data_IF_608680305386
#
_entry.id   IF_608680305386
#
_cell.length_a   1.000
_cell.length_b   1.000
_cell.length_c   1.000
_cell.angle_alpha   90.00
_cell.angle_beta   90.00
_cell.angle_gamma   90.00
#
_symmetry.space_group_name_H-M   'P 1'
#
loop_
_entity.id
_entity.type
_entity.pdbx_description
1 polymer ?
#
# COMPACT_ATOMS: atom_id res chain seq x y z
N UNK A 1 -1.07 5.45 5.76
CA UNK A 1 0.12 4.67 4.78
C UNK A 1 1.39 4.43 5.44
N UNK A 2 1.87 2.99 5.90
CA UNK A 2 3.60 2.88 6.56
C UNK A 2 4.11 3.72 5.83
N UNK A 3 4.89 4.73 6.74
CA UNK A 3 5.85 5.77 5.80
C UNK A 3 5.68 7.05 5.72
N UNK A 4 3.90 7.52 5.38
CA UNK A 4 3.53 8.86 5.56
C UNK A 4 4.04 9.88 6.67
N UNK A 5 3.93 11.17 6.39
CA UNK A 5 4.18 11.82 7.84
C UNK A 5 2.82 12.41 7.51
N UNK A 6 3.08 13.15 8.84
CA UNK A 6 1.71 13.49 9.39
C UNK A 6 0.56 14.90 8.88
N UNK A 7 -0.51 15.20 9.07
CA UNK A 7 -1.15 16.41 8.88
C UNK A 7 -0.38 17.54 9.50
N UNK A 8 -0.18 18.83 8.67
CA UNK A 8 -0.02 19.70 9.81
C UNK A 8 -1.10 20.28 10.65
N UNK A 9 -0.73 21.15 11.40
CA UNK A 9 -1.80 22.06 12.47
C UNK A 9 -3.08 21.44 12.98
N UNK A 10 -4.38 21.94 12.20
CA UNK A 10 -5.38 21.31 12.50
C UNK A 10 -5.88 20.40 11.38
N UNK A 11 -4.67 19.75 10.77
CA UNK A 11 -5.32 18.91 9.60
C UNK A 11 -5.55 19.56 7.99
N UNK A 12 -6.29 18.89 7.49
CA UNK A 12 -6.21 18.96 5.90
C UNK A 12 -7.65 19.37 5.19
N UNK A 13 -8.01 20.09 4.57
CA UNK A 13 -9.41 20.15 4.07
C UNK A 13 -9.30 20.81 2.61
N UNK A 14 -9.30 20.33 2.07
CA UNK A 14 -9.58 20.56 0.57
C UNK A 14 -9.61 19.47 -0.33
N UNK A 15 -10.63 20.29 -2.11
CA UNK A 15 -10.70 19.48 -3.07
C UNK A 15 -10.20 18.22 -2.92
N UNK A 16 -10.63 17.39 -3.86
CA UNK A 16 -10.23 16.12 -4.52
C UNK A 16 -10.36 15.91 -5.64
N UNK A 17 -9.43 15.35 -6.49
CA UNK A 17 -9.12 14.93 -8.05
C UNK A 17 -9.02 13.15 -8.03
N UNK A 18 -9.96 12.78 -9.11
CA UNK A 18 -9.45 11.42 -9.12
C UNK A 18 -8.77 11.07 -10.30
N UNK A 19 -7.77 9.62 -10.08
CA UNK A 19 -7.35 9.59 -10.76
C UNK A 19 -7.06 7.57 -11.02
N UNK A 20 -7.00 7.08 -12.35
CA UNK A 20 -7.25 5.41 -12.26
C UNK A 20 -5.33 5.29 -12.96
N UNK A 21 -5.05 6.33 -13.48
CA UNK A 21 -3.82 6.13 -13.92
C UNK A 21 -2.33 6.96 -13.48
N UNK A 22 -1.49 6.96 -14.33
CA UNK A 22 -0.60 8.04 -14.45
C UNK A 22 -0.36 8.90 -15.25
N UNK A 23 -1.41 8.54 -16.17
CA UNK A 23 -1.56 9.35 -17.84
C UNK A 23 -2.55 9.95 -17.32
N UNK A 24 -3.72 9.71 -16.17
CA UNK A 24 -4.55 10.73 -16.08
C UNK A 24 -4.26 11.79 -15.04
N UNK A 25 -3.40 11.16 -14.59
CA UNK A 25 -2.61 12.23 -13.94
C UNK A 25 -1.66 13.60 -14.66
N UNK A 26 -1.01 13.15 -15.52
CA UNK A 26 -0.46 13.80 -16.00
C UNK A 26 -1.17 14.54 -17.26
N UNK A 27 -2.50 14.33 -17.85
CA UNK A 27 -3.49 14.65 -18.57
C UNK A 27 -3.96 15.63 -17.29
N UNK A 28 -4.01 16.07 -15.97
CA UNK A 28 -4.60 16.84 -15.31
C UNK A 28 -3.69 18.01 -15.02
N UNK A 29 -2.54 17.23 -15.37
CA UNK A 29 -1.11 18.68 -14.68
C UNK A 29 -1.26 19.48 -13.45
N UNK A 30 -0.30 20.15 -13.31
CA UNK A 30 -0.67 20.83 -12.42
C UNK A 30 -1.74 21.98 -12.25
N UNK A 31 -2.26 22.48 -12.77
CA UNK A 31 -3.55 23.60 -13.16
C UNK A 31 -4.85 23.09 -12.29
N UNK A 32 -4.99 21.36 -12.72
CA UNK A 32 -6.07 20.79 -12.09
C UNK A 32 -5.52 20.08 -10.56
N UNK A 33 -4.62 19.50 -10.21
CA UNK A 33 -3.87 18.81 -9.11
C UNK A 33 -3.59 20.05 -7.85
N UNK A 34 -3.02 21.23 -7.99
CA UNK A 34 -2.48 21.85 -7.20
C UNK A 34 -3.10 22.65 -6.07
N UNK A 35 -2.82 22.33 -4.56
CA UNK A 35 -3.48 22.60 -3.77
C UNK A 35 -3.89 21.52 -3.41
N UNK A 36 -5.11 20.31 -4.13
CA UNK A 36 -5.78 19.50 -3.60
C UNK A 36 -5.17 18.17 -3.73
N UNK A 37 -6.07 17.35 -3.12
CA UNK A 37 -5.57 15.41 -2.87
C UNK A 37 -6.13 14.67 -3.75
N UNK A 38 -4.90 14.07 -4.47
CA UNK A 38 -5.13 13.34 -5.54
C UNK A 38 -5.52 12.14 -5.02
N UNK A 39 -6.72 11.64 -5.78
CA UNK A 39 -7.59 9.99 -5.33
C UNK A 39 -7.08 8.85 -6.30
N UNK A 40 -6.28 8.39 -6.04
CA UNK A 40 -5.59 6.86 -6.72
C UNK A 40 -6.93 5.81 -6.25
N UNK A 41 -8.18 6.15 -7.75
CA UNK A 41 -8.60 5.03 -7.36
C UNK A 41 -8.87 4.10 -8.83
N UNK A 42 -7.72 3.10 -8.91
CA UNK A 42 -7.58 2.34 -10.13
C UNK A 42 -7.97 1.01 -9.19
N UNK A 43 -9.30 0.22 -9.51
CA UNK A 43 -9.80 -1.19 -9.18
C UNK A 43 -8.51 -1.98 -9.42
N UNK A 44 -8.24 -3.02 -8.70
CA UNK A 44 -8.04 -4.78 -8.81
C UNK A 44 -8.88 -5.15 -9.84
N UNK A 45 -7.95 -5.77 -11.35
CA UNK A 45 -9.04 -6.59 -12.34
C UNK A 45 -9.42 -7.77 -11.42
N UNK A 46 -10.86 -8.09 -11.39
CA UNK A 46 -10.96 -9.52 -10.83
C UNK A 46 -10.68 -10.83 -11.71
N UNK A 47 -10.65 -10.24 -13.16
CA UNK A 47 -10.71 -10.98 -14.60
C UNK A 47 -8.96 -11.91 -13.75
N UNK A 48 -7.95 -11.52 -13.44
CA UNK A 48 -7.02 -11.95 -13.14
C UNK A 48 -6.98 -13.42 -12.17
N UNK A 49 -7.25 -14.61 -12.99
CA UNK A 49 -6.70 -15.99 -12.22
C UNK A 49 -5.64 -15.60 -11.28
N UNK A 50 -4.50 -15.15 -11.49
CA UNK A 50 -3.35 -14.96 -10.55
C UNK A 50 -3.74 -13.22 -10.10
N UNK A 51 -4.38 -13.74 -8.61
CA UNK A 51 -4.63 -12.05 -8.39
C UNK A 51 -3.20 -10.89 -7.78
N UNK A 52 -2.08 -11.78 -7.95
CA UNK A 52 -1.02 -11.11 -8.08
C UNK A 52 -0.44 -10.40 -8.70
N UNK A 53 -1.11 -10.28 -10.32
CA UNK A 53 -1.16 -9.28 -11.44
C UNK A 53 -1.62 -8.37 -11.35
N UNK A 54 -3.14 -8.15 -10.35
CA UNK A 54 -3.91 -7.09 -10.18
C UNK A 54 -3.52 -6.37 -9.03
N UNK A 55 -2.88 -7.15 -7.98
CA UNK A 55 -2.16 -6.30 -7.05
C UNK A 55 -0.80 -5.53 -7.59
N UNK A 56 0.22 -6.16 -8.12
CA UNK A 56 1.68 -5.68 -8.98
C UNK A 56 0.86 -4.69 -9.96
N UNK A 57 -0.11 -4.68 -10.73
CA UNK A 57 -0.47 -3.40 -11.17
C UNK A 57 -0.86 -1.69 -10.20
N UNK A 58 -1.71 -1.52 -9.29
CA UNK A 58 -2.27 -1.08 -8.25
C UNK A 58 -1.41 -0.44 -7.25
N UNK A 59 -0.64 -1.60 -7.03
CA UNK A 59 -0.09 -1.45 -5.78
C UNK A 59 1.56 -0.25 -6.03
N UNK A 60 1.44 0.11 -7.14
CA UNK A 60 2.69 1.38 -7.40
C UNK A 60 1.60 2.49 -7.07
N UNK A 61 0.35 2.76 -7.07
CA UNK A 61 -0.39 3.84 -6.63
C UNK A 61 -0.06 4.59 -5.50
N UNK A 62 0.03 3.12 -4.23
CA UNK A 62 -0.27 3.20 -2.84
C UNK A 62 1.68 3.51 -2.71
N UNK A 63 2.50 3.21 -3.65
CA UNK A 63 4.33 2.89 -3.22
C UNK A 63 4.48 4.42 -3.64
N UNK A 64 3.88 5.24 -4.55
CA UNK A 64 4.89 6.34 -5.21
C UNK A 64 3.39 7.45 -5.28
N UNK A 65 2.36 6.98 -5.55
CA UNK A 65 1.05 8.25 -5.38
C UNK A 65 1.45 9.22 -4.87
N UNK A 66 1.82 9.32 -3.35
CA UNK A 66 2.12 10.77 -2.98
C UNK A 66 3.33 11.36 -3.39
N UNK A 67 4.56 10.91 -3.94
CA UNK A 67 5.40 11.19 -4.85
C UNK A 67 5.09 11.93 -6.04
N UNK A 68 4.13 11.04 -7.21
CA UNK A 68 3.50 11.57 -7.73
C UNK A 68 2.76 12.58 -7.86
N UNK A 69 1.97 12.48 -6.91
CA UNK A 69 0.78 13.68 -7.19
C UNK A 69 1.63 15.17 -6.47
N UNK A 70 2.80 14.90 -5.59
CA UNK A 70 3.35 16.18 -5.60
C UNK A 70 3.89 17.24 -6.18
N UNK A 71 4.94 16.12 -7.43
CA UNK A 71 5.06 17.10 -8.93
C UNK A 71 4.77 17.73 -9.09
N UNK A 72 3.31 17.44 -8.98
CA UNK A 72 1.89 18.27 -9.52
C UNK A 72 1.23 19.17 -8.83
N UNK A 73 2.24 19.47 -7.36
CA UNK A 73 1.22 20.65 -6.02
C UNK A 73 0.31 19.78 -5.11
N UNK A 74 -0.15 18.64 -5.72
CA UNK A 74 -1.01 18.48 -4.56
C UNK A 74 -0.32 18.23 -3.33
N UNK A 75 -1.69 18.47 -2.41
CA UNK A 75 -1.33 18.54 -0.80
C UNK A 75 -1.31 17.15 -0.16
N UNK A 76 -2.02 16.42 -0.49
CA UNK A 76 -2.21 14.85 0.01
C UNK A 76 -2.83 13.74 -1.04
N UNK A 77 -2.24 12.50 -0.91
CA UNK A 77 -2.91 11.71 -1.64
C UNK A 77 -3.75 10.88 -1.01
N UNK A 78 -4.88 10.07 -0.90
CA UNK A 78 -5.79 8.93 -1.06
C UNK A 78 -5.46 7.83 -2.19
N UNK A 79 -5.51 6.81 -1.81
CA UNK A 79 -5.51 5.76 -2.29
C UNK A 79 -6.41 4.55 -1.97
N UNK A 80 -7.20 3.74 -3.23
CA UNK A 80 -8.13 3.03 -2.99
C UNK A 80 -7.33 1.67 -2.42
N UNK A 81 -8.39 0.96 -1.31
CA UNK A 81 -7.75 -0.09 -1.05
C UNK A 81 -7.65 -1.50 -2.23
N UNK A 82 -6.39 -1.99 -1.82
CA UNK A 82 -5.95 -3.20 -2.83
C UNK A 82 -6.60 -4.47 -2.54
N UNK A 83 -7.68 -4.64 -3.12
CA UNK A 83 -8.65 -5.64 -2.45
C UNK A 83 -9.68 -5.77 -3.72
N UNK A 84 -10.28 -7.28 -4.49
CA UNK A 84 -11.40 -7.60 -4.93
C UNK A 84 -12.23 -7.72 -4.27
N UNK A 85 -12.20 -7.34 -2.39
CA UNK A 85 -13.52 -6.99 -2.21
C UNK A 85 -13.93 -5.78 -1.97
N UNK A 86 -15.33 -5.40 -1.57
CA UNK A 86 -16.29 -4.30 -1.25
C UNK A 86 -16.47 -4.37 0.16
N UNK A 87 -15.74 -4.14 1.24
CA UNK A 87 -16.07 -3.31 1.92
C UNK A 87 -15.53 -1.91 2.84
N UNK A 88 -15.42 -1.73 4.15
CA UNK A 88 -15.25 -0.63 4.97
C UNK A 88 -14.22 -0.76 5.77
N UNK A 89 -13.34 -1.22 5.03
CA UNK A 89 -11.81 -1.60 5.86
C UNK A 89 -10.63 -1.69 4.65
N UNK A 90 -10.42 0.07 5.39
CA UNK A 90 -9.07 0.61 4.36
C UNK A 90 -7.82 -0.54 5.01
N UNK A 91 -6.80 -0.67 3.44
CA UNK A 91 -5.75 -1.66 3.52
C UNK A 91 -4.92 -0.86 3.91
N UNK A 92 -4.36 -0.85 4.65
CA UNK A 92 -3.20 -0.14 5.02
C UNK A 92 -1.53 -0.93 4.21
N UNK A 93 -0.61 -0.09 3.99
CA UNK A 93 0.61 -0.54 3.33
C UNK A 93 1.85 0.41 3.03
N UNK A 94 2.67 -0.40 2.79
CA UNK A 94 4.29 0.98 3.25
C UNK A 94 4.09 2.12 1.31
N UNK A 95 4.46 3.46 1.86
CA UNK A 95 4.69 3.82 0.53
C UNK A 95 6.56 4.29 1.00
N UNK A 96 7.00 5.21 0.12
CA UNK A 96 7.92 5.98 0.03
C UNK A 96 8.09 7.39 -0.39
N UNK A 97 8.90 8.26 0.23
CA UNK A 97 9.29 9.18 -0.76
C UNK A 97 10.20 9.39 -1.19
N UNK A 98 10.47 10.37 -2.41
CA UNK A 98 11.96 10.47 -2.66
C UNK A 98 12.44 11.71 -2.31
N UNK A 99 13.95 11.97 -2.19
CA UNK A 99 14.66 12.74 -2.33
C UNK A 99 14.49 14.43 -3.29
N UNK A 100 13.81 15.22 -2.93
CA UNK A 100 13.71 16.32 -3.67
C UNK A 100 12.99 16.21 -3.82
N UNK A 101 11.52 15.50 -4.03
CA UNK A 101 10.31 15.99 -3.95
C UNK A 101 9.19 16.07 -2.64
N UNK A 102 8.68 17.12 -2.32
CA UNK A 102 7.90 17.31 -1.56
C UNK A 102 7.49 16.03 -0.59
N UNK A 103 7.30 16.00 0.62
CA UNK A 103 6.34 15.04 1.16
C UNK A 103 4.84 15.38 1.62
N UNK A 104 3.96 15.09 1.19
CA UNK A 104 2.77 15.34 1.37
C UNK A 104 1.87 13.84 2.17
N UNK A 105 1.27 14.02 2.91
CA UNK A 105 0.35 13.09 3.84
C UNK A 105 -0.27 12.42 2.93
N UNK A 106 -0.48 11.01 3.44
CA UNK A 106 -1.37 10.36 2.14
C UNK A 106 -1.74 8.77 3.47
N UNK A 107 -2.93 8.53 2.66
CA UNK A 107 -4.11 7.55 3.62
C UNK A 107 -4.50 6.64 2.60
N UNK A 108 -5.27 5.37 2.92
CA UNK A 108 -5.38 4.32 2.49
C UNK A 108 -7.34 4.71 2.06
N UNK A 109 -8.23 4.64 1.47
CA UNK A 109 -9.75 4.26 1.75
C UNK A 109 -10.21 2.89 1.19
N UNK A 110 -11.06 2.36 1.98
CA UNK A 110 -11.58 1.27 2.03
C UNK A 110 -12.38 1.01 0.19
N UNK A 111 -12.45 0.43 -0.41
CA UNK A 111 -13.28 0.04 -1.44
C UNK A 111 -14.69 0.79 -1.82
N UNK A 112 -15.28 0.40 -0.35
CA UNK A 112 -16.60 0.95 -0.50
C UNK A 112 -16.48 2.61 -0.82
N UNK A 113 -15.83 2.85 0.10
CA UNK A 113 -15.39 4.94 0.55
C UNK A 113 -15.23 5.02 -0.84
N UNK A 114 -13.87 4.09 -1.50
CA UNK A 114 -13.74 4.73 -2.94
C UNK A 114 -14.60 4.93 -3.93
N UNK A 115 -15.37 3.71 -4.12
CA UNK A 115 -16.76 3.47 -4.42
C UNK A 115 -17.53 4.82 -4.69
N UNK A 116 -18.02 5.41 -3.31
CA UNK A 116 -19.17 6.55 -2.68
C UNK A 116 -18.13 7.40 -3.17
N UNK A 117 -16.79 7.62 -3.14
CA UNK A 117 -15.78 9.29 -3.81
C UNK A 117 -16.01 9.15 -5.00
N UNK A 118 -16.00 8.20 -5.45
CA UNK A 118 -15.72 8.24 -7.03
C UNK A 118 -17.61 8.71 -8.15
N UNK A 119 -18.58 8.02 -7.36
CA UNK A 119 -20.07 8.35 -7.86
C UNK A 119 -20.41 9.82 -7.72
N UNK A 120 -19.90 10.37 -6.25
CA UNK A 120 -19.85 11.74 -5.97
C UNK A 120 -19.54 12.32 -7.20
N UNK A 121 -17.97 12.76 -7.34
CA UNK A 121 -17.28 13.46 -8.37
C UNK A 121 -17.75 13.23 -10.02
N UNK A 122 -18.29 11.52 -10.33
CA UNK A 122 -18.86 11.66 -11.52
C UNK A 122 -20.09 12.60 -11.67
N UNK A 123 -21.15 12.33 -10.60
CA UNK A 123 -22.15 13.29 -10.58
C UNK A 123 -21.94 14.90 -10.68
N UNK A 124 -20.68 14.58 -10.75
CA UNK A 124 -20.50 16.42 -10.68
C UNK A 124 -20.24 17.16 -9.20
N UNK A 125 -20.44 16.47 -8.22
CA UNK A 125 -20.14 17.33 -6.63
C UNK A 125 -18.95 17.60 -6.85
N UNK A 126 -18.52 18.63 -6.30
CA UNK A 126 -17.34 19.29 -5.49
C UNK A 126 -17.37 18.65 -4.39
N UNK A 127 -16.58 17.58 -4.67
CA UNK A 127 -16.05 16.85 -3.26
C UNK A 127 -15.11 17.34 -2.20
N UNK A 128 -15.07 17.76 -1.35
CA UNK A 128 -13.69 18.24 0.15
C UNK A 128 -13.80 17.03 0.73
N UNK A 129 -12.55 16.50 1.26
CA UNK A 129 -12.06 15.91 2.12
C UNK A 129 -11.49 16.44 3.07
N UNK A 130 -11.33 16.03 4.83
CA UNK A 130 -10.61 16.56 5.66
C UNK A 130 -9.97 15.47 5.84
N UNK A 131 -8.31 15.43 6.11
CA UNK A 131 -7.47 14.84 6.46
C UNK A 131 -7.11 15.17 7.23
N UNK A 132 -6.91 14.33 8.76
CA UNK A 132 -5.89 14.33 9.59
C UNK A 132 -5.35 13.13 10.21
N UNK A 133 -4.00 13.31 10.48
CA UNK A 133 -3.31 12.13 10.61
C UNK A 133 -1.76 12.33 11.83
N UNK A 134 -1.56 11.66 12.53
CA UNK A 134 0.23 11.81 13.32
C UNK A 134 0.95 10.67 13.31
N UNK A 135 1.05 10.78 11.64
CA UNK A 135 2.69 10.27 11.85
C UNK A 135 3.78 10.06 12.05
N UNK A 136 4.16 9.43 12.35
CA UNK A 136 5.82 9.11 12.37
C UNK A 136 6.55 8.51 12.42
N UNK A 137 7.59 8.24 11.42
CA UNK A 137 8.87 7.69 11.71
C UNK A 137 9.99 7.31 12.57
N UNK A 138 9.61 6.33 13.29
CA UNK A 138 10.39 6.11 15.04
C UNK A 138 11.58 5.57 14.43
N UNK A 139 12.83 5.45 15.71
CA UNK A 139 13.71 5.29 15.81
C UNK A 139 13.64 3.82 15.33
N UNK A 140 14.67 2.88 14.30
CA UNK A 140 15.20 1.67 14.20
C UNK A 140 14.66 1.15 15.28
N UNK A 141 14.36 -0.28 15.37
CA UNK A 141 14.69 -1.50 16.23
C UNK A 141 14.99 -2.26 15.72
N UNK A 142 15.84 -3.34 16.95
CA UNK A 142 16.81 -4.04 16.41
C UNK A 142 16.23 -5.17 16.26
N UNK A 143 16.06 -6.23 15.12
CA UNK A 143 15.14 -7.53 14.55
C UNK A 143 16.02 -8.52 14.47
N UNK A 144 15.58 -9.54 13.99
CA UNK A 144 16.22 -10.52 13.68
C UNK A 144 15.65 -11.75 12.72
N UNK A 145 16.94 -12.85 12.15
CA UNK A 145 16.00 -13.29 11.29
C UNK A 145 16.34 -14.93 11.90
N UNK A 146 15.46 -15.83 11.29
CA UNK A 146 15.46 -17.11 12.33
C UNK A 146 15.72 -18.13 11.47
N UNK A 147 16.98 -19.23 11.37
CA UNK A 147 17.14 -19.70 10.44
C UNK A 147 17.34 -20.72 10.88
N UNK A 148 16.81 -21.79 10.10
CA UNK A 148 16.76 -23.56 10.36
C UNK A 148 17.44 -24.22 8.98
N UNK A 149 18.64 -25.25 9.22
CA UNK A 149 19.10 -25.34 7.63
C UNK A 149 19.05 -27.01 7.92
N UNK A 150 18.63 -28.13 7.14
CA UNK A 150 19.11 -29.42 6.46
C UNK A 150 20.02 -29.55 5.38
N UNK A 151 21.20 -30.07 5.99
CA UNK A 151 22.16 -29.89 5.31
C UNK A 151 22.58 -31.64 4.24
N UNK A 152 21.82 -31.17 2.95
CA UNK A 152 21.70 -31.93 1.81
C UNK A 152 23.21 -33.03 1.33
N UNK A 153 22.74 -34.48 1.73
CA UNK A 153 24.45 -34.86 1.32
C UNK A 153 24.59 -35.14 -0.05
N UNK A 154 24.15 -35.14 -1.27
CA UNK A 154 24.49 -34.90 -2.46
C UNK A 154 25.45 -33.67 -3.18
N UNK A 155 24.58 -32.87 -2.76
CA UNK A 155 24.84 -30.92 -3.36
C UNK A 155 24.60 -30.09 -2.31
N UNK A 156 25.45 -30.13 -1.55
CA UNK A 156 25.34 -29.28 -0.39
C UNK A 156 25.71 -27.65 -0.30
N UNK A 157 26.34 -28.01 -1.50
CA UNK A 157 25.93 -26.16 -2.31
C UNK A 157 24.77 -25.64 -2.62
N UNK A 158 23.93 -26.49 -3.08
CA UNK A 158 22.49 -26.22 -3.55
C UNK A 158 21.87 -25.69 -2.36
N UNK A 159 21.20 -24.34 -2.49
CA UNK A 159 20.49 -24.08 -1.65
C UNK A 159 19.23 -24.06 -1.90
N UNK A 160 18.43 -24.28 -1.10
CA UNK A 160 16.73 -24.11 -1.65
C UNK A 160 16.45 -23.63 -0.04
N UNK A 161 15.83 -22.03 -0.43
CA UNK A 161 14.93 -21.67 0.56
C UNK A 161 14.09 -21.17 0.53
N UNK A 162 13.32 -21.62 1.75
CA UNK A 162 11.67 -21.22 1.95
C UNK A 162 11.58 -20.29 3.42
N UNK A 163 10.50 -19.42 3.11
CA UNK A 163 10.91 -18.39 4.14
C UNK A 163 9.15 -17.64 4.60
N UNK A 164 9.17 -17.03 5.48
CA UNK A 164 7.72 -16.22 6.06
C UNK A 164 8.21 -15.14 6.44
N UNK A 165 7.68 -13.76 6.61
CA UNK A 165 8.56 -12.73 7.49
C UNK A 165 7.39 -13.19 8.77
N UNK A 166 8.39 -12.64 9.89
CA UNK A 166 7.65 -13.11 11.11
C UNK A 166 6.79 -11.20 12.02
N UNK A 167 6.82 -10.27 11.17
CA UNK A 167 6.10 -8.97 11.28
C UNK A 167 5.05 -9.22 10.46
N UNK A 168 4.22 -8.06 11.04
CA UNK A 168 2.33 -7.70 10.85
C UNK A 168 2.21 -6.66 11.08
N UNK A 169 1.09 -5.85 9.91
CA UNK A 169 0.56 -4.99 10.39
C UNK A 169 -0.15 -4.61 12.04
N UNK A 170 -0.05 -3.43 12.61
CA UNK A 170 -0.62 -3.29 13.89
C UNK A 170 -1.94 -3.49 14.33
N UNK A 171 -2.58 -3.51 13.05
CA UNK A 171 -4.25 -3.78 13.18
C UNK A 171 -4.57 -5.48 12.74
N UNK A 172 -3.49 -6.03 12.57
CA UNK A 172 -3.64 -7.37 12.42
C UNK A 172 -3.49 -8.52 13.41
N UNK A 173 -3.45 -9.40 13.39
CA UNK A 173 -2.32 -10.90 13.76
C UNK A 173 -1.55 -11.58 13.07
N UNK A 174 -1.19 -10.92 11.85
CA UNK A 174 -0.81 -11.68 11.04
C UNK A 174 -0.76 -13.27 10.74
N UNK A 175 -1.64 -13.91 10.95
CA UNK A 175 -2.22 -15.04 10.84
C UNK A 175 -2.00 -15.47 9.26
N UNK A 176 -2.53 -14.96 8.12
CA UNK A 176 -2.49 -15.48 6.82
C UNK A 176 -1.17 -14.86 6.69
N UNK A 177 -1.15 -13.01 6.61
CA UNK A 177 0.35 -12.55 5.94
C UNK A 177 1.21 -12.18 7.18
N UNK A 178 2.42 -12.77 8.07
CA UNK A 178 2.87 -13.88 7.29
C UNK A 178 2.73 -15.05 7.78
N UNK A 179 2.15 -15.24 8.86
CA UNK A 179 2.40 -16.36 9.97
C UNK A 179 2.12 -17.73 8.85
N UNK A 180 1.32 -17.82 7.78
CA UNK A 180 0.65 -19.16 7.23
C UNK A 180 2.22 -19.48 6.66
N UNK A 181 3.04 -18.32 6.09
CA UNK A 181 4.07 -18.74 5.12
C UNK A 181 5.51 -18.93 6.39
N UNK A 182 5.53 -18.80 7.23
CA UNK A 182 6.16 -18.95 8.45
C UNK A 182 5.73 -20.56 8.89
N UNK A 183 4.61 -20.78 8.73
CA UNK A 183 4.30 -22.31 9.35
C UNK A 183 4.71 -23.10 8.40
N UNK A 184 4.43 -22.48 7.13
CA UNK A 184 4.83 -23.51 5.89
C UNK A 184 5.98 -23.67 5.99
N UNK A 185 7.01 -22.86 6.17
CA UNK A 185 8.38 -22.71 6.53
C UNK A 185 9.01 -24.17 7.01
N UNK A 186 8.40 -24.36 8.62
CA UNK A 186 8.64 -25.35 8.93
C UNK A 186 8.33 -26.58 9.13
N UNK A 187 6.83 -26.40 8.62
CA UNK A 187 6.37 -27.68 7.68
C UNK A 187 7.61 -28.39 6.55
N UNK A 188 7.94 -27.41 6.04
CA UNK A 188 9.10 -28.16 4.65
C UNK A 188 9.77 -28.58 5.75
N UNK A 189 10.33 -28.14 6.77
CA UNK A 189 11.94 -28.29 7.34
C UNK A 189 11.46 -29.83 7.90
N UNK A 190 10.16 -29.78 8.93
CA UNK A 190 9.93 -31.11 9.24
C UNK A 190 9.60 -32.63 8.11
N UNK A 191 8.96 -32.18 7.19
CA UNK A 191 8.83 -32.95 6.37
C UNK A 191 10.36 -33.63 5.98
N UNK A 192 11.30 -32.71 5.67
CA UNK A 192 12.56 -33.24 5.04
C UNK A 192 13.35 -33.46 6.38
N UNK A 193 12.89 -33.51 7.51
CA UNK A 193 13.81 -34.47 8.47
C UNK A 193 13.49 -36.15 8.47
N UNK A 194 12.14 -36.18 8.31
CA UNK A 194 11.40 -37.42 8.10
C UNK A 194 11.48 -38.63 7.50
N UNK A 195 12.48 -37.69 6.13
CA UNK A 195 12.56 -38.24 5.03
C UNK A 195 14.31 -39.11 5.00
#
# INVERSE_FOLDING_TARGET
LGGSISTEGDGLYTEIVEVETWEDLEALGREQVEGKIVFFNEPMNPENTYTFHSYGHCVQHRWGGAVEAAKYGAVGALVRSLSLRIDDFPHTGSMKYDEGIPQIPAAAVSTRGAEQLSQKLKDGEQVKVFLQQSCQNLPDKQSYNVIGEIKGKKNPENIILVGGHLDSWDKGHGAHDDGAGVMQSLGVLELFKIL
#
